data_IF_172181210608
#
_entry.id   IF_172181210608
#
_cell.length_a   1.000
_cell.length_b   1.000
_cell.length_c   1.000
_cell.angle_alpha   90.00
_cell.angle_beta   90.00
_cell.angle_gamma   90.00
#
_symmetry.space_group_name_H-M   'P 1'
#
loop_
_entity.id
_entity.type
_entity.pdbx_description
1 polymer ?
#
# COMPACT_ATOMS: atom_id res chain seq x y z
N UNK A 1 17.97 -20.41 29.38
CA UNK A 1 16.94 -20.98 27.96
C UNK A 1 15.94 -20.37 28.21
N UNK A 2 14.98 -21.98 29.01
CA UNK A 2 13.08 -21.66 28.93
C UNK A 2 12.79 -20.55 29.42
N UNK A 3 13.54 -19.37 30.49
CA UNK A 3 12.86 -18.26 30.89
C UNK A 3 12.74 -17.29 29.72
N UNK A 4 13.90 -17.38 29.01
CA UNK A 4 14.10 -16.41 27.67
C UNK A 4 12.95 -16.68 26.58
N UNK A 5 12.17 -17.88 26.31
CA UNK A 5 11.83 -18.20 25.58
C UNK A 5 10.05 -18.33 25.66
N UNK A 6 9.60 -18.63 26.97
CA UNK A 6 8.69 -17.71 27.54
C UNK A 6 8.27 -16.41 28.08
N UNK A 7 9.88 -15.67 28.51
CA UNK A 7 9.46 -14.24 28.21
C UNK A 7 8.69 -13.44 26.71
N UNK A 8 9.73 -14.13 25.77
CA UNK A 8 9.33 -13.93 24.22
C UNK A 8 8.01 -14.09 24.11
N UNK A 9 7.61 -15.17 24.53
CA UNK A 9 6.46 -15.93 24.48
C UNK A 9 5.48 -14.86 24.60
N UNK A 10 5.57 -14.34 26.30
CA UNK A 10 4.69 -13.28 26.65
C UNK A 10 4.61 -12.24 26.22
N UNK A 11 5.65 -11.18 25.86
CA UNK A 11 5.59 -10.13 25.04
C UNK A 11 4.60 -10.59 24.02
N UNK A 12 4.74 -11.88 23.66
CA UNK A 12 4.36 -11.38 21.86
C UNK A 12 2.88 -11.56 22.04
N UNK A 13 2.26 -12.63 22.34
CA UNK A 13 1.06 -13.54 22.63
C UNK A 13 0.45 -12.22 23.84
N UNK A 14 0.63 -12.19 24.61
CA UNK A 14 0.05 -11.44 25.76
C UNK A 14 0.13 -9.95 25.97
N UNK A 15 1.06 -9.39 24.88
CA UNK A 15 0.82 -7.51 25.01
C UNK A 15 1.23 -7.27 23.19
N UNK A 16 1.99 -8.17 22.23
CA UNK A 16 2.03 -7.15 20.85
C UNK A 16 0.94 -7.75 20.45
N UNK A 17 0.53 -9.17 20.14
CA UNK A 17 -0.42 -9.27 19.58
C UNK A 17 -1.80 -9.39 20.00
N UNK A 18 -2.16 -8.99 20.72
CA UNK A 18 -3.94 -8.52 21.05
C UNK A 18 -4.28 -7.77 20.53
N UNK A 19 -4.30 -6.67 19.43
CA UNK A 19 -4.97 -5.83 18.16
C UNK A 19 -5.47 -6.73 17.37
N UNK A 20 -4.20 -7.93 17.31
CA UNK A 20 -4.34 -8.77 16.22
C UNK A 20 -5.16 -9.41 16.34
N UNK A 21 -4.99 -10.63 17.32
CA UNK A 21 -5.95 -10.99 17.66
C UNK A 21 -7.92 -10.48 18.41
N UNK A 22 -7.88 -9.09 18.32
CA UNK A 22 -9.09 -8.60 18.67
C UNK A 22 -9.60 -8.66 16.92
N UNK A 23 -8.94 -8.62 15.77
CA UNK A 23 -8.86 -8.15 14.60
C UNK A 23 -9.78 -9.44 14.03
N UNK A 24 -9.02 -10.65 14.71
CA UNK A 24 -8.72 -11.93 14.12
C UNK A 24 -10.36 -12.86 14.51
N UNK A 25 -10.57 -12.12 16.05
CA UNK A 25 -12.07 -12.79 16.61
C UNK A 25 -13.08 -11.60 15.57
N UNK A 26 -13.25 -10.22 15.24
CA UNK A 26 -13.88 -9.59 14.62
C UNK A 26 -14.34 -10.04 13.29
N UNK A 27 -13.13 -10.71 12.76
CA UNK A 27 -13.26 -11.00 11.39
C UNK A 27 -14.19 -12.41 11.33
N UNK A 28 -14.37 -13.23 12.11
CA UNK A 28 -15.64 -14.32 12.41
C UNK A 28 -17.03 -13.16 12.80
N UNK A 29 -17.24 -12.56 12.83
CA UNK A 29 -18.60 -11.66 13.48
C UNK A 29 -18.95 -10.77 12.22
N UNK A 30 -17.85 -10.04 11.55
CA UNK A 30 -17.83 -9.00 10.36
C UNK A 30 -16.29 -8.65 10.11
N UNK A 31 -16.69 -9.72 8.75
CA UNK A 31 -15.19 -9.45 7.67
C UNK A 31 -15.44 -7.96 7.39
N UNK A 32 -16.16 -7.23 7.01
CA UNK A 32 -16.16 -5.79 6.49
C UNK A 32 -15.70 -4.88 7.60
N UNK A 33 -15.98 -5.08 8.54
CA UNK A 33 -15.23 -4.06 9.71
C UNK A 33 -13.81 -4.78 10.02
N UNK A 34 -13.43 -5.83 10.06
CA UNK A 34 -11.94 -6.18 10.48
C UNK A 34 -11.36 -5.96 9.23
N UNK A 35 -11.94 -5.99 8.05
CA UNK A 35 -10.94 -5.11 7.39
C UNK A 35 -11.35 -3.25 7.00
N UNK A 36 -11.55 -2.82 7.73
CA UNK A 36 -11.70 -1.73 7.52
C UNK A 36 -10.09 -0.82 7.58
N UNK A 37 -9.13 -1.20 8.24
CA UNK A 37 -7.90 -0.48 7.77
C UNK A 37 -7.60 -1.01 6.40
N UNK A 38 -7.92 -2.37 5.59
CA UNK A 38 -7.56 -2.24 4.07
C UNK A 38 -8.09 -1.57 2.89
N UNK A 39 -9.24 -1.02 3.48
CA UNK A 39 -10.56 -0.73 3.07
C UNK A 39 -9.61 0.66 3.13
N UNK A 40 -9.53 1.32 4.22
CA UNK A 40 -8.75 2.72 3.97
C UNK A 40 -7.43 2.84 3.21
N UNK A 41 -6.47 1.74 3.52
CA UNK A 41 -5.22 2.23 2.69
C UNK A 41 -5.83 1.97 1.04
N UNK A 42 -6.61 1.00 0.52
CA UNK A 42 -6.89 1.07 -0.50
C UNK A 42 -7.47 2.03 -1.03
N UNK A 43 -8.32 3.11 -0.25
CA UNK A 43 -9.16 4.24 -0.78
C UNK A 43 -7.83 5.16 -0.94
N UNK A 44 -7.02 5.26 -0.12
CA UNK A 44 -5.98 6.36 0.22
C UNK A 44 -5.02 5.99 -1.10
N UNK A 45 -4.76 5.05 -1.59
CA UNK A 45 -3.98 4.25 -2.71
C UNK A 45 -4.47 5.29 -4.04
N UNK A 46 -6.23 4.62 -4.01
CA UNK A 46 -6.87 5.22 -5.42
C UNK A 46 -7.42 6.43 -5.55
N UNK A 47 -6.92 7.31 -4.48
CA UNK A 47 -7.37 8.61 -4.61
C UNK A 47 -5.85 9.16 -5.15
N UNK A 48 -4.70 8.84 -4.47
CA UNK A 48 -2.87 8.94 -4.89
C UNK A 48 -2.54 8.72 -6.37
N UNK A 49 -3.44 7.88 -6.31
CA UNK A 49 -3.10 7.34 -8.07
C UNK A 49 -3.99 7.86 -8.67
N UNK A 50 -5.08 8.54 -8.73
CA UNK A 50 -6.16 9.55 -9.81
C UNK A 50 -5.85 10.66 -9.56
N UNK A 51 -5.29 11.10 -8.37
CA UNK A 51 -4.26 12.06 -8.69
C UNK A 51 -3.30 12.94 -9.73
N UNK A 52 -2.14 11.58 -9.41
CA UNK A 52 -1.03 11.69 -10.20
C UNK A 52 -1.70 11.35 -11.86
N UNK A 53 -2.45 10.94 -12.26
CA UNK A 53 -2.89 10.51 -13.56
C UNK A 53 -3.51 11.98 -13.82
N UNK A 54 -4.27 12.81 -12.92
CA UNK A 54 -4.49 14.01 -13.64
C UNK A 54 -3.16 14.78 -13.13
N UNK A 55 -2.38 14.91 -13.17
CA UNK A 55 -1.01 15.44 -12.79
C UNK A 55 -0.66 15.32 -14.33
N UNK A 56 -0.04 14.05 -14.46
CA UNK A 56 0.39 13.38 -15.78
C UNK A 56 -0.45 14.32 -16.90
N UNK A 57 -1.80 13.74 -17.16
CA UNK A 57 -2.77 14.55 -18.38
C UNK A 57 -2.37 16.30 -18.16
N UNK A 58 -2.65 16.61 -16.75
CA UNK A 58 -2.53 18.24 -17.21
C UNK A 58 -1.04 18.58 -18.02
N UNK A 59 -0.01 17.82 -17.23
CA UNK A 59 1.35 18.33 -17.96
C UNK A 59 1.39 17.96 -19.67
N UNK A 60 0.88 17.25 -19.85
CA UNK A 60 0.69 16.56 -21.15
C UNK A 60 0.19 17.74 -22.05
N UNK A 61 -1.33 17.89 -21.69
CA UNK A 61 -2.12 19.12 -22.14
C UNK A 61 -1.42 20.39 -22.05
N UNK A 62 -0.45 20.63 -21.28
CA UNK A 62 0.47 22.14 -21.27
C UNK A 62 1.33 22.27 -22.95
N UNK A 63 1.90 21.17 -23.32
CA UNK A 63 2.34 21.14 -24.25
C UNK A 63 3.50 21.90 -24.51
N UNK A 64 4.47 22.06 -23.29
CA UNK A 64 5.23 22.81 -23.09
C UNK A 64 6.56 21.68 -22.46
N UNK A 65 6.03 20.43 -22.61
CA UNK A 65 6.95 19.43 -22.56
C UNK A 65 7.66 19.39 -23.79
N UNK A 66 9.18 18.54 -23.83
CA UNK A 66 9.88 18.55 -25.09
C UNK A 66 9.40 16.95 -25.09
N UNK A 67 9.56 16.57 -26.80
CA UNK A 67 8.45 15.56 -26.81
C UNK A 67 9.25 14.69 -27.99
N UNK A 68 10.42 15.59 -28.49
CA UNK A 68 11.35 15.30 -29.56
C UNK A 68 12.52 14.47 -29.75
N UNK A 69 11.95 12.89 -28.64
CA UNK A 69 12.88 11.89 -28.34
C UNK A 69 13.40 11.52 -30.03
N UNK A 70 14.74 11.78 -30.44
CA UNK A 70 15.40 11.26 -31.77
C UNK A 70 15.48 10.32 -31.30
N UNK A 71 14.82 9.20 -31.59
CA UNK A 71 15.68 8.06 -31.79
C UNK A 71 16.66 7.52 -33.31
N UNK A 72 18.16 7.57 -32.60
CA UNK A 72 18.74 7.21 -33.93
C UNK A 72 18.58 5.59 -34.23
N UNK A 73 17.75 5.68 -35.86
CA UNK A 73 17.87 4.15 -36.07
C UNK A 73 19.08 3.78 -36.56
N UNK A 74 19.56 2.73 -35.92
CA UNK A 74 20.59 1.74 -35.96
C UNK A 74 20.65 0.91 -37.12
N UNK A 75 19.33 1.12 -38.17
CA UNK A 75 19.84 0.28 -39.74
C UNK A 75 19.64 1.10 -40.51
N UNK A 76 19.71 2.20 -40.81
CA UNK A 76 19.72 3.15 -41.85
C UNK A 76 21.21 4.15 -42.26
N UNK A 77 21.76 3.04 -42.59
CA UNK A 77 23.22 2.88 -43.75
C UNK A 77 22.98 2.21 -44.85
#
# INVERSE_FOLDING_TARGET
MRDLVYGIQDLFENFLFVPFNMLKEMELENWWTANTVNWLFTIVGFIATYYWLKQIKLFNDEGTERDDVTAHSIFED
#
